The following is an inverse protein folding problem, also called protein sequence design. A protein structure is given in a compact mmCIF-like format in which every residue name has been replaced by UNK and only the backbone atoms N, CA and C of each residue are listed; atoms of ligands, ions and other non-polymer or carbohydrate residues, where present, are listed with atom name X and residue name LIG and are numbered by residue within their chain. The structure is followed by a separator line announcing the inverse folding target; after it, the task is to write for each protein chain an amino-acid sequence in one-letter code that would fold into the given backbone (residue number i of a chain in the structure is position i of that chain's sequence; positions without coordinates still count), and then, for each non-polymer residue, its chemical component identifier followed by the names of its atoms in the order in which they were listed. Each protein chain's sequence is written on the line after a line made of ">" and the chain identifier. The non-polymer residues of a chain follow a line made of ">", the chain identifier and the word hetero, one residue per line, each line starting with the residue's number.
data_IF_817439591220
#
_entry.id   IF_817439591220
#
_cell.length_a   1.000
_cell.length_b   1.000
_cell.length_c   1.000
_cell.angle_alpha   90.00
_cell.angle_beta   90.00
_cell.angle_gamma   90.00
#
_symmetry.space_group_name_H-M   'P 1'
#
loop_
_entity.id
_entity.type
_entity.pdbx_description
1 polymer ?
#
# COMPACT_ATOMS: atom_id res chain seq x y z
N UNK A 1 5.32 -0.12 -15.83
CA UNK A 1 4.17 -0.15 -14.89
C UNK A 1 4.97 0.65 -13.72
N UNK A 2 3.65 1.58 -13.13
CA UNK A 2 4.02 1.71 -11.67
C UNK A 2 3.22 1.65 -10.74
N UNK A 3 4.21 1.02 -9.28
CA UNK A 3 3.75 0.26 -8.53
C UNK A 3 3.58 1.62 -7.49
N UNK A 4 2.31 1.56 -6.41
CA UNK A 4 2.46 1.91 -5.21
C UNK A 4 2.55 0.69 -3.85
N UNK A 5 3.11 1.56 -2.93
CA UNK A 5 3.35 0.56 -1.82
C UNK A 5 2.86 1.90 -0.09
N UNK A 6 1.67 1.40 0.28
CA UNK A 6 1.42 2.23 1.07
C UNK A 6 1.53 1.38 2.42
N UNK A 7 2.61 2.03 3.29
CA UNK A 7 3.27 1.58 4.41
C UNK A 7 4.72 1.23 3.91
N UNK A 8 5.15 2.30 3.28
CA UNK A 8 6.33 1.64 2.52
C UNK A 8 7.57 2.18 2.96
N UNK A 9 7.36 2.67 4.31
CA UNK A 9 8.50 2.98 5.48
C UNK A 9 8.41 1.71 6.41
N UNK A 10 7.89 1.16 6.56
CA UNK A 10 7.40 -0.03 7.54
C UNK A 10 8.73 -1.53 7.00
N UNK A 11 8.86 -2.93 7.64
CA UNK A 11 9.36 -3.58 8.10
C UNK A 11 8.30 -4.66 6.44
N UNK A 12 7.37 -4.71 6.15
CA UNK A 12 6.46 -5.11 5.11
C UNK A 12 7.06 -4.54 4.00
N UNK A 13 6.68 -3.24 3.58
CA UNK A 13 6.90 -2.24 2.93
C UNK A 13 8.27 -2.05 2.09
N UNK A 14 9.15 -2.12 3.11
CA UNK A 14 10.83 -1.70 2.93
C UNK A 14 11.24 -3.80 2.23
N UNK A 15 10.71 -4.64 2.40
CA UNK A 15 11.22 -5.90 2.28
C UNK A 15 10.30 -5.88 1.13
N UNK A 16 9.32 -5.86 0.86
CA UNK A 16 8.46 -6.04 -0.72
C UNK A 16 9.14 -4.95 -1.93
N UNK A 17 9.02 -3.93 -1.52
CA UNK A 17 10.69 -2.57 -2.66
C UNK A 17 11.53 -3.36 -3.05
N UNK A 18 12.39 -3.85 -1.82
CA UNK A 18 13.77 -4.68 -2.19
C UNK A 18 13.08 -5.99 -3.72
N UNK A 19 12.00 -6.43 -2.87
CA UNK A 19 11.98 -7.95 -4.04
C UNK A 19 11.38 -7.47 -4.87
N UNK A 20 10.80 -6.36 -5.07
CA UNK A 20 10.27 -5.95 -6.48
C UNK A 20 11.31 -5.26 -7.79
N UNK A 21 12.13 -4.41 -6.56
CA UNK A 21 13.72 -3.93 -7.40
C UNK A 21 14.52 -5.49 -7.88
N UNK A 22 14.52 -6.33 -6.95
CA UNK A 22 15.45 -7.43 -7.82
C UNK A 22 14.61 -7.96 -8.61
N UNK A 23 13.48 -8.48 -8.30
CA UNK A 23 12.80 -9.69 -9.78
C UNK A 23 12.59 -8.13 -11.04
N UNK A 24 12.40 -6.82 -10.60
CA UNK A 24 12.71 -5.84 -11.91
C UNK A 24 10.86 -6.11 -12.67
N UNK A 25 10.43 -6.80 -12.71
CA UNK A 25 9.05 -7.46 -13.26
C UNK A 25 7.96 -7.65 -12.39
N UNK A 26 6.42 -7.59 -12.74
CA UNK A 26 5.69 -8.09 -12.09
C UNK A 26 4.36 -8.25 -13.18
N UNK A 27 3.67 -8.97 -12.87
CA UNK A 27 2.38 -9.43 -13.57
C UNK A 27 0.98 -8.13 -13.37
N UNK A 28 0.83 -7.41 -14.10
CA UNK A 28 -0.53 -6.78 -14.30
C UNK A 28 -2.01 -7.60 -14.56
N UNK A 29 -2.74 -6.94 -14.62
CA UNK A 29 -4.20 -7.23 -13.96
C UNK A 29 -4.45 -8.33 -15.22
N UNK A 30 -4.32 -8.36 -15.83
CA UNK A 30 -3.95 -9.47 -17.38
C UNK A 30 -3.22 -10.61 -17.27
N UNK A 31 -2.61 -10.85 -16.15
CA UNK A 31 -1.07 -11.81 -15.66
C UNK A 31 -0.03 -11.82 -16.81
N UNK A 32 -0.33 -10.23 -17.60
CA UNK A 32 1.30 -10.23 -18.26
C UNK A 32 2.37 -9.49 -17.32
N UNK A 33 3.15 -10.26 -17.64
CA UNK A 33 4.85 -9.82 -16.98
C UNK A 33 5.05 -8.58 -18.06
N UNK A 34 4.92 -7.60 -16.74
CA UNK A 34 5.34 -6.78 -17.32
C UNK A 34 6.63 -5.17 -16.26
N UNK A 35 7.78 -4.95 -17.09
CA UNK A 35 8.77 -4.25 -16.14
C UNK A 35 8.20 -3.28 -15.13
N UNK A 36 9.05 -2.77 -13.78
CA UNK A 36 8.69 -2.05 -12.98
C UNK A 36 9.54 -0.94 -13.24
N UNK A 37 9.30 0.40 -13.43
CA UNK A 37 10.09 1.59 -14.05
C UNK A 37 9.95 2.45 -12.87
N UNK A 38 8.98 2.54 -11.77
CA UNK A 38 8.59 2.96 -10.87
C UNK A 38 7.92 2.50 -9.65
N UNK A 39 8.75 2.49 -8.35
CA UNK A 39 8.11 2.14 -7.18
C UNK A 39 7.34 3.41 -6.26
N UNK A 40 6.33 3.81 -6.07
CA UNK A 40 6.37 5.05 -4.60
C UNK A 40 6.50 3.82 -3.72
N UNK A 41 6.95 4.70 -2.55
CA UNK A 41 6.96 4.27 -0.88
C UNK A 41 6.15 5.26 -0.26
N UNK A 42 4.98 5.31 -0.21
CA UNK A 42 4.15 6.32 0.65
C UNK A 42 3.67 5.56 2.05
N UNK A 43 4.42 6.82 2.90
CA UNK A 43 4.17 5.96 5.04
C UNK A 43 4.20 8.26 4.84
N UNK A 44 3.55 7.84 6.62
CA UNK A 44 4.11 9.17 7.08
C UNK A 44 5.32 9.45 7.59
N UNK A 45 6.09 8.59 7.29
CA UNK A 45 7.72 8.99 7.56
C UNK A 45 8.29 8.28 6.16
N UNK A 46 9.76 9.05 6.12
CA UNK A 46 10.11 8.67 4.94
C UNK A 46 10.93 7.15 4.84
N UNK A 47 10.83 6.47 4.00
CA UNK A 47 11.02 5.64 3.71
C UNK A 47 12.62 5.53 3.01
N UNK A 48 14.01 5.34 4.06
CA UNK A 48 14.97 6.09 3.95
C UNK A 48 15.85 4.46 3.43
N UNK A 49 16.88 4.75 3.17
CA UNK A 49 18.21 3.89 2.56
C UNK A 49 17.71 3.15 1.62
N UNK A 50 16.91 3.52 0.22
CA UNK A 50 17.06 3.24 -1.03
C UNK A 50 18.12 4.07 -1.66
N UNK A 51 18.79 3.52 -2.99
CA UNK A 51 19.75 4.06 -3.80
C UNK A 51 18.85 3.93 -5.15
N UNK A 52 17.81 3.34 -5.56
CA UNK A 52 17.82 2.61 -6.61
C UNK A 52 16.46 3.72 -7.62
N UNK A 53 16.88 4.52 -8.19
CA UNK A 53 16.47 5.72 -9.44
C UNK A 53 14.56 5.48 -9.79
N UNK A 54 14.57 3.89 -9.17
CA UNK A 54 13.09 3.72 -9.26
C UNK A 54 12.33 3.41 -8.41
N UNK A 55 12.64 3.85 -6.99
CA UNK A 55 12.72 4.65 -5.87
C UNK A 55 11.53 5.87 -5.74
N UNK A 56 10.46 6.14 -5.48
CA UNK A 56 9.83 7.02 -5.24
C UNK A 56 8.98 7.38 -3.92
N UNK A 57 10.06 8.29 -3.01
CA UNK A 57 9.65 7.95 -1.84
C UNK A 57 8.75 9.58 -1.49
N UNK A 58 7.57 9.21 -0.58
CA UNK A 58 6.58 10.17 -0.90
C UNK A 58 5.78 9.79 0.61
N UNK A 59 6.11 11.33 1.25
CA UNK A 59 5.30 11.43 2.84
C UNK A 59 4.51 11.70 2.77
N UNK A 60 3.09 10.85 3.43
CA UNK A 60 1.57 11.70 4.13
C UNK A 60 0.99 10.77 4.56
N UNK A 61 -0.26 11.31 4.45
CA UNK A 61 -1.40 10.50 5.81
C UNK A 61 -2.42 9.47 4.49
N UNK A 62 -2.22 8.39 4.69
CA UNK A 62 -3.44 7.46 4.08
C UNK A 62 -4.73 8.27 4.37
N UNK A 63 -5.25 8.69 5.65
CA UNK A 63 -5.99 9.42 5.15
C UNK A 63 -6.44 10.09 5.16
N UNK A 64 -5.81 10.96 3.84
CA UNK A 64 -6.03 12.18 3.20
C UNK A 64 -5.78 12.41 1.84
N UNK A 65 -7.22 12.30 1.08
CA UNK A 65 -7.59 12.08 -0.25
C UNK A 65 -7.10 13.04 -1.18
N UNK A 66 -5.90 14.17 -0.91
CA UNK A 66 -5.71 14.55 -1.88
C UNK A 66 -3.89 14.21 -1.41
N UNK A 67 -3.63 13.43 -0.70
CA UNK A 67 -2.30 12.71 -0.46
C UNK A 67 -2.06 11.80 -1.66
N UNK A 68 -3.70 10.73 -1.54
CA UNK A 68 -3.71 9.68 -1.74
C UNK A 68 -3.69 9.65 -3.49
N UNK A 69 -4.37 11.18 -4.02
CA UNK A 69 -4.47 11.22 -5.07
C UNK A 69 -3.18 11.90 -6.01
N UNK A 70 -2.33 12.72 -5.07
CA UNK A 70 -0.96 12.66 -5.64
C UNK A 70 0.07 10.89 -6.02
N UNK A 71 -0.21 10.09 -5.64
CA UNK A 71 0.23 8.86 -5.56
C UNK A 71 -0.32 7.82 -6.19
N UNK A 72 -1.77 8.05 -6.13
CA UNK A 72 -2.73 7.10 -7.24
C UNK A 72 -2.82 7.97 -8.82
N UNK A 73 -2.47 7.77 -9.65
CA UNK A 73 -2.24 8.68 -11.15
C UNK A 73 -2.60 7.10 -11.71
N UNK A 74 -2.97 8.03 -13.60
CA UNK A 74 -3.50 7.34 -14.43
C UNK A 74 -2.27 6.52 -15.40
N UNK A 75 -1.44 6.53 -14.14
CA UNK A 75 -0.26 5.36 -14.42
C UNK A 75 -0.17 4.15 -13.35
N UNK A 76 -0.56 4.34 -12.35
CA UNK A 76 -0.47 3.43 -11.40
C UNK A 76 -1.31 2.47 -11.56
N UNK A 77 -0.39 1.20 -11.82
CA UNK A 77 -0.92 -0.18 -12.42
C UNK A 77 -0.97 -1.33 -10.89
N UNK A 78 -0.40 -1.43 -9.85
CA UNK A 78 -0.44 -2.00 -8.89
C UNK A 78 -0.45 -1.57 -7.63
N UNK A 79 -0.83 -1.20 -6.52
CA UNK A 79 -1.16 -1.00 -5.31
C UNK A 79 -0.67 -2.06 -4.40
N UNK A 80 -0.51 -2.12 -3.53
CA UNK A 80 0.13 -2.43 -2.41
C UNK A 80 -0.52 -2.01 -1.06
N UNK A 81 -1.51 -2.41 -0.82
CA UNK A 81 -1.84 -1.30 1.04
C UNK A 81 -1.19 -2.35 2.13
N UNK A 82 -0.80 -1.71 2.77
CA UNK A 82 0.03 -2.64 3.78
C UNK A 82 0.24 -1.20 4.73
N UNK A 83 -0.32 -0.03 4.80
CA UNK A 83 -0.94 0.81 6.08
C UNK A 83 -1.87 0.41 6.53
N UNK A 84 -0.95 0.39 8.25
CA UNK A 84 -2.31 0.01 9.09
C UNK A 84 -2.19 0.08 10.71
N UNK A 85 -2.82 0.41 11.31
CA UNK A 85 -2.41 0.45 12.68
C UNK A 85 -2.57 -0.87 13.41
N UNK A 86 -1.52 -1.61 14.15
CA UNK A 86 -1.44 -3.15 14.51
C UNK A 86 -2.62 -2.57 15.84
N UNK A 87 -2.82 -4.30 16.26
CA UNK A 87 -4.04 -4.20 17.43
C UNK A 87 -4.58 -3.48 18.57
N UNK A 88 -2.67 -3.60 18.91
CA UNK A 88 -2.88 -3.14 20.13
C UNK A 88 -2.80 -1.33 20.38
N UNK A 89 -2.05 -1.15 19.45
CA UNK A 89 -2.64 0.50 18.84
C UNK A 89 -4.15 0.91 18.76
N UNK A 90 -4.52 0.38 17.57
CA UNK A 90 -5.96 -0.02 17.53
C UNK A 90 -7.36 -0.12 18.75
N UNK A 91 -6.14 -0.86 19.79
CA UNK A 91 -7.30 -1.28 20.88
C UNK A 91 -7.05 0.11 22.21
N UNK A 92 -6.05 0.49 21.96
CA UNK A 92 -5.53 1.97 23.00
C UNK A 92 -6.36 2.88 22.47
N UNK A 93 -6.45 3.10 21.18
CA UNK A 93 -7.01 4.56 20.32
C UNK A 93 -7.89 3.95 19.03
N UNK A 94 -8.94 3.42 19.55
CA UNK A 94 -10.43 3.24 18.83
C UNK A 94 -10.50 3.57 17.41
N UNK A 95 -10.75 5.17 17.77
CA UNK A 95 -11.18 5.83 16.52
C UNK A 95 -9.77 5.96 15.56
N UNK A 96 -8.86 6.09 16.00
CA UNK A 96 -7.29 5.91 14.86
C UNK A 96 -7.59 4.79 14.51
N UNK A 97 -7.83 3.62 14.78
CA UNK A 97 -8.07 1.89 14.19
C UNK A 97 -9.25 2.14 13.06
N UNK A 98 -10.17 2.92 13.43
CA UNK A 98 -11.31 3.13 12.55
C UNK A 98 -10.73 3.51 11.30
N UNK A 99 -10.44 4.84 11.85
CA UNK A 99 -9.43 5.66 10.54
C UNK A 99 -8.45 5.07 9.73
N UNK A 100 -7.81 4.92 10.30
CA UNK A 100 -6.50 4.23 9.16
C UNK A 100 -7.15 2.93 8.82
N UNK A 101 -7.35 2.08 9.42
CA UNK A 101 -7.88 0.52 8.71
C UNK A 101 -9.05 0.21 7.82
N UNK A 102 -9.94 0.88 8.30
CA UNK A 102 -11.32 1.21 7.20
C UNK A 102 -11.63 2.20 6.63
N UNK A 103 -11.36 3.49 7.16
CA UNK A 103 -11.64 4.58 6.41
C UNK A 103 -10.95 5.16 5.16
N UNK A 104 -9.41 5.01 5.63
CA UNK A 104 -8.50 4.92 4.61
C UNK A 104 -8.33 4.19 3.42
N UNK A 105 -8.60 2.59 3.97
CA UNK A 105 -8.44 1.33 2.96
C UNK A 105 -9.84 2.27 1.93
N UNK A 106 -11.11 2.15 2.53
CA UNK A 106 -12.20 3.02 1.57
C UNK A 106 -11.90 3.98 0.87
N UNK A 107 -11.17 5.09 1.37
CA UNK A 107 -10.51 6.40 0.35
C UNK A 107 -9.81 5.60 -0.98
N UNK A 108 -8.91 4.55 -0.26
CA UNK A 108 -7.61 4.74 -1.44
C UNK A 108 -8.66 3.28 -2.45
N UNK A 109 -9.49 2.31 -2.27
CA UNK A 109 -10.20 1.93 -3.29
C UNK A 109 -11.00 2.73 -4.05
N UNK A 110 -11.85 3.91 -3.28
CA UNK A 110 -12.10 4.94 -4.23
C UNK A 110 -11.55 5.63 -4.76
N UNK A 111 -10.45 6.39 -4.65
CA UNK A 111 -9.33 6.49 -5.13
C UNK A 111 -8.61 5.66 -6.75
N UNK A 112 -8.59 4.21 -6.45
CA UNK A 112 -8.17 3.24 -7.46
C UNK A 112 -9.38 3.63 -8.64
N UNK A 113 -10.80 3.35 -8.02
CA UNK A 113 -11.45 3.27 -8.77
C UNK A 113 -12.13 4.68 -10.06
N UNK A 114 -11.75 5.99 -9.68
CA UNK A 114 -11.99 7.27 -9.94
C UNK A 114 -10.70 7.43 -10.85
N UNK A 115 -9.16 6.59 -10.95
CA UNK A 115 -8.56 6.64 -12.49
C UNK A 115 -8.73 5.93 -13.46
N UNK A 116 -10.00 5.45 -13.32
CA UNK A 116 -10.46 4.79 -14.77
C UNK A 116 -9.70 3.86 -15.45
N UNK A 117 -8.77 3.31 -14.71
CA UNK A 117 -8.30 1.79 -15.32
C UNK A 117 -8.26 0.73 -14.13
N UNK A 118 -8.58 1.01 -13.18
CA UNK A 118 -8.59 -0.05 -12.08
C UNK A 118 -7.63 -0.64 -11.86
N UNK A 119 -6.75 0.02 -10.96
CA UNK A 119 -5.11 -0.47 -10.57
C UNK A 119 -5.58 -1.94 -9.70
N UNK A 120 -4.61 -3.18 -10.09
CA UNK A 120 -4.44 -4.09 -8.99
C UNK A 120 -3.92 -4.10 -7.98
N UNK A 121 -5.11 -4.12 -7.05
CA UNK A 121 -4.92 -4.00 -5.76
C UNK A 121 -5.00 -4.85 -4.40
N UNK A 122 -3.41 -4.88 -3.89
CA UNK A 122 -3.07 -5.91 -2.97
C UNK A 122 -3.55 -5.78 -1.42
N UNK A 123 -4.12 -6.27 -0.75
CA UNK A 123 -4.91 -5.53 0.33
C UNK A 123 -3.94 -6.58 1.42
N UNK A 124 -3.25 -6.31 1.94
CA UNK A 124 -3.29 -6.54 3.53
C UNK A 124 -4.35 -7.11 4.64
N UNK A 125 -4.65 -8.09 4.44
CA UNK A 125 -5.38 -8.72 5.65
C UNK A 125 -4.83 -9.24 6.98
N UNK A 126 -6.33 -9.39 7.98
CA UNK A 126 -5.44 -10.04 9.34
C UNK A 126 -5.88 -11.57 9.40
N UNK A 127 -4.83 -12.53 10.46
CA UNK A 127 -5.51 -13.36 10.83
C UNK A 127 -6.12 -13.46 11.85
N UNK A 128 -6.39 -12.17 11.88
CA UNK A 128 -7.56 -11.73 13.48
C UNK A 128 -8.87 -12.29 12.82
N UNK A 129 -9.00 -11.89 12.13
CA UNK A 129 -10.85 -12.12 10.38
C UNK A 129 -11.13 -13.79 10.92
N UNK A 130 -10.55 -14.57 11.25
CA UNK A 130 -10.70 -15.94 11.52
C UNK A 130 -11.20 -16.11 12.95
N UNK A 131 -10.80 -15.16 14.26
CA UNK A 131 -11.34 -15.29 15.66
C UNK A 131 -10.58 -15.56 16.76
N UNK A 132 -10.55 -16.06 17.82
CA UNK A 132 -9.67 -16.54 18.86
C UNK A 132 -9.39 -17.87 18.84
N UNK A 133 -10.66 -18.75 19.93
CA UNK A 133 -10.34 -19.76 20.10
C UNK A 133 -10.74 -20.78 18.74
N UNK A 134 -10.01 -21.26 18.19
CA UNK A 134 -10.42 -22.45 17.85
C UNK A 134 -11.77 -23.72 18.25
N UNK A 135 -12.43 -24.03 17.79
CA UNK A 135 -13.11 -25.00 18.91
C UNK A 135 -12.13 -26.43 19.10
N UNK A 136 -11.95 -26.95 20.07
CA UNK A 136 -11.55 -28.26 20.25
C UNK A 136 -12.09 -29.66 19.51
#
# INVERSE_FOLDING_TARGET
>A
MKVLITGGAGFLGRRLAAKLLQRGTLKNAELREEKIEQITLFDMVPALGFNDPRINVVTGDVNDPEALAKVIDTETTSVFHLAAVVSSQAEDDFDLGLSVNIDASRRLFETCRKVGHCPKVIFASSLAVYGGALPE
#
